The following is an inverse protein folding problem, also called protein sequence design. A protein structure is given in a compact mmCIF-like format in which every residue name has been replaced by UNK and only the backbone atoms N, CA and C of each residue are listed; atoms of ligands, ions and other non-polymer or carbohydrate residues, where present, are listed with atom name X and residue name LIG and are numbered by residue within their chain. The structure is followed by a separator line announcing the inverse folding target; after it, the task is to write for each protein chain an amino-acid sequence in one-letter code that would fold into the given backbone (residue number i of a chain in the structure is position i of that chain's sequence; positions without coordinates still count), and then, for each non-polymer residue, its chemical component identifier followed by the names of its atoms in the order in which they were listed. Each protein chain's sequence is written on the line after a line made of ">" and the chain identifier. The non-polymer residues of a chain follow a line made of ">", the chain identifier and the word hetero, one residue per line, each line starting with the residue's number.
data_IF_966294851744
#
_entry.id   IF_966294851744
#
_cell.length_a   1.000
_cell.length_b   1.000
_cell.length_c   1.000
_cell.angle_alpha   90.00
_cell.angle_beta   90.00
_cell.angle_gamma   90.00
#
_symmetry.space_group_name_H-M   'P 1'
#
loop_
_entity.id
_entity.type
_entity.pdbx_description
1 polymer ?
#
# COMPACT_ATOMS: atom_id res chain seq x y z
N UNK A 1 26.88 24.08 27.19
CA UNK A 1 26.45 24.23 28.86
C UNK A 1 25.10 23.54 28.35
N UNK A 2 25.20 22.51 29.78
CA UNK A 2 23.67 22.12 29.82
C UNK A 2 22.77 22.52 30.69
N UNK A 3 21.62 23.25 29.95
CA UNK A 3 20.61 24.03 30.48
C UNK A 3 19.81 23.28 31.71
N UNK A 4 20.10 23.05 32.64
CA UNK A 4 19.39 22.84 34.05
C UNK A 4 17.83 22.96 33.82
N UNK A 5 17.14 22.50 33.49
CA UNK A 5 15.51 22.90 33.34
C UNK A 5 15.31 21.87 34.45
N UNK A 6 15.12 22.85 35.91
CA UNK A 6 14.36 22.63 36.99
C UNK A 6 13.16 21.20 37.01
N UNK A 7 13.26 20.12 37.28
CA UNK A 7 12.30 19.29 37.12
C UNK A 7 10.90 18.94 38.55
N UNK A 8 11.65 19.96 39.42
CA UNK A 8 10.49 20.32 40.29
C UNK A 8 9.13 21.49 39.86
N UNK A 9 9.10 21.90 38.64
CA UNK A 9 8.22 22.87 38.17
C UNK A 9 7.51 22.33 36.35
N UNK A 10 6.96 21.24 37.14
CA UNK A 10 5.99 20.85 35.94
C UNK A 10 4.52 20.43 36.22
N UNK A 11 3.50 21.44 35.17
CA UNK A 11 2.45 21.10 35.00
C UNK A 11 2.00 19.34 35.36
N UNK A 12 0.88 18.85 35.83
CA UNK A 12 0.33 17.48 35.44
C UNK A 12 -0.91 17.62 35.11
N UNK A 13 -0.52 17.66 34.13
CA UNK A 13 -2.44 17.48 33.11
C UNK A 13 -2.37 16.25 32.64
N UNK A 14 -3.88 15.62 32.80
CA UNK A 14 -4.60 14.36 32.40
C UNK A 14 -4.04 13.79 31.62
N UNK A 15 -3.28 14.81 30.59
CA UNK A 15 -2.71 14.31 29.28
C UNK A 15 -1.06 13.80 29.10
N UNK A 16 -0.92 14.43 30.04
CA UNK A 16 0.78 14.52 30.48
C UNK A 16 1.22 15.48 31.10
N UNK A 17 2.87 15.35 31.78
CA UNK A 17 3.43 16.81 32.54
C UNK A 17 4.29 17.65 31.40
N UNK A 18 3.35 18.76 31.63
CA UNK A 18 4.25 20.12 30.85
C UNK A 18 5.12 20.79 31.16
N UNK A 19 6.20 20.70 30.91
CA UNK A 19 7.36 21.50 31.19
C UNK A 19 7.29 23.17 31.00
N UNK A 20 7.29 23.80 32.06
CA UNK A 20 7.30 25.61 32.07
C UNK A 20 8.90 26.08 31.14
N UNK A 21 8.49 27.30 30.18
CA UNK A 21 9.81 27.75 29.58
C UNK A 21 9.67 29.29 30.10
N UNK A 22 10.22 30.42 30.29
CA UNK A 22 11.05 31.52 30.03
C UNK A 22 10.84 31.86 29.12
N UNK A 23 11.17 31.37 27.95
CA UNK A 23 10.92 31.68 26.63
C UNK A 23 9.90 31.66 25.81
N UNK A 24 9.48 32.57 25.19
CA UNK A 24 8.70 32.40 23.99
C UNK A 24 9.37 31.83 22.78
N UNK A 25 9.23 30.15 22.49
CA UNK A 25 9.34 29.73 21.01
C UNK A 25 8.62 28.86 20.54
N UNK A 26 8.17 29.88 19.07
CA UNK A 26 7.25 28.74 18.23
C UNK A 26 7.65 27.57 17.75
N UNK A 27 7.10 26.75 17.87
CA UNK A 27 7.35 25.13 17.41
C UNK A 27 7.19 25.24 15.92
N UNK A 28 8.33 25.32 15.03
CA UNK A 28 8.00 25.42 13.48
C UNK A 28 7.21 24.15 13.17
N UNK A 29 6.18 23.85 12.38
CA UNK A 29 5.66 22.82 11.91
C UNK A 29 6.49 22.25 10.95
N UNK A 30 7.11 22.76 10.20
CA UNK A 30 8.19 22.45 8.91
C UNK A 30 9.60 22.16 9.56
N UNK A 31 10.09 20.76 10.10
CA UNK A 31 11.49 20.63 10.27
C UNK A 31 12.41 20.78 8.68
N UNK A 32 13.23 21.51 8.90
CA UNK A 32 14.08 22.45 7.50
C UNK A 32 14.59 21.30 6.62
N UNK A 33 14.92 19.94 7.49
CA UNK A 33 14.92 18.82 6.65
C UNK A 33 14.05 17.89 6.67
N UNK A 34 13.80 16.94 5.81
CA UNK A 34 12.57 15.64 5.29
C UNK A 34 13.58 14.64 5.85
N UNK A 35 12.46 13.56 6.81
CA UNK A 35 13.05 12.37 6.90
C UNK A 35 13.66 12.02 5.48
N UNK A 36 14.72 10.87 6.34
CA UNK A 36 15.39 9.72 4.87
C UNK A 36 14.36 8.89 4.78
N UNK A 37 14.01 8.23 3.30
CA UNK A 37 14.07 7.37 2.77
C UNK A 37 14.76 6.36 3.20
N UNK A 38 14.21 5.21 3.60
CA UNK A 38 14.82 3.91 3.30
C UNK A 38 14.68 3.36 2.05
N UNK A 39 15.71 2.65 2.16
CA UNK A 39 16.46 1.69 0.83
C UNK A 39 17.29 0.73 0.97
N UNK A 40 17.42 -0.57 -0.07
CA UNK A 40 17.67 -1.49 0.24
C UNK A 40 19.24 -1.72 -0.42
N UNK A 41 18.81 -1.53 -2.11
CA UNK A 41 19.14 -1.60 -3.31
C UNK A 41 19.32 -0.14 -4.21
N UNK A 42 20.39 -0.32 -4.74
CA UNK A 42 20.72 0.94 -5.89
C UNK A 42 19.91 0.81 -7.20
N UNK A 43 20.16 1.68 -8.06
CA UNK A 43 19.96 2.17 -9.17
C UNK A 43 20.04 0.66 -10.73
N UNK A 44 21.03 0.03 -9.87
CA UNK A 44 21.68 -1.14 -10.91
C UNK A 44 20.86 -1.94 -10.15
N UNK A 45 20.37 -1.93 -9.02
CA UNK A 45 19.69 -3.78 -7.90
C UNK A 45 20.79 -3.91 -7.35
N UNK A 46 21.86 -3.46 -6.79
CA UNK A 46 22.93 -4.26 -5.81
C UNK A 46 22.50 -3.78 -4.76
N UNK A 47 23.03 -4.36 -3.51
CA UNK A 47 22.97 -3.66 -2.56
C UNK A 47 23.64 -3.05 -1.83
N UNK A 48 23.24 -2.17 -1.14
CA UNK A 48 23.78 -0.94 -0.11
C UNK A 48 24.72 -1.68 0.67
N UNK A 49 25.84 -1.37 0.97
CA UNK A 49 25.98 -1.96 2.01
C UNK A 49 25.91 -1.57 3.88
N UNK A 50 25.39 -0.36 4.29
CA UNK A 50 24.75 -0.41 5.15
C UNK A 50 23.32 -0.20 5.36
N UNK A 51 22.37 -1.26 4.78
CA UNK A 51 20.88 -1.47 4.56
C UNK A 51 21.29 -2.45 5.53
N UNK A 52 19.95 -2.36 6.56
CA UNK A 52 19.40 -3.53 7.51
C UNK A 52 18.61 -4.00 6.90
N UNK A 53 18.14 -5.54 6.12
CA UNK A 53 17.00 -5.86 5.41
C UNK A 53 17.25 -7.73 5.49
N UNK A 54 15.98 -8.44 5.20
CA UNK A 54 15.47 -10.09 5.36
C UNK A 54 15.99 -10.30 4.29
N UNK A 55 17.01 -10.88 3.98
CA UNK A 55 16.94 -11.90 2.54
C UNK A 55 15.63 -12.66 2.49
N UNK A 56 15.34 -12.80 1.14
CA UNK A 56 13.94 -13.06 0.39
C UNK A 56 14.52 -14.87 -0.51
N UNK A 57 14.08 -15.88 -0.37
CA UNK A 57 13.73 -16.85 -0.98
C UNK A 57 14.03 -16.63 -2.48
N UNK A 58 14.93 -17.26 -3.38
CA UNK A 58 14.49 -17.07 -4.34
C UNK A 58 13.32 -17.49 -5.15
N UNK A 59 12.46 -18.46 -4.65
CA UNK A 59 11.32 -19.03 -4.70
C UNK A 59 10.34 -17.76 -4.81
N UNK A 60 10.38 -17.12 -3.54
CA UNK A 60 9.58 -15.87 -3.23
C UNK A 60 9.85 -14.48 -4.44
N UNK A 61 11.05 -14.22 -4.44
CA UNK A 61 11.90 -13.29 -5.41
C UNK A 61 11.33 -13.52 -7.07
N UNK A 62 11.27 -14.86 -7.06
CA UNK A 62 10.26 -15.02 -8.52
C UNK A 62 8.92 -15.13 -8.27
N UNK A 63 8.47 -15.83 -7.50
CA UNK A 63 6.57 -15.07 -7.45
C UNK A 63 6.34 -13.64 -7.26
N UNK A 64 7.48 -12.18 -6.54
CA UNK A 64 6.96 -11.32 -6.69
C UNK A 64 7.27 -10.79 -7.92
N UNK A 65 8.40 -11.17 -8.73
CA UNK A 65 8.32 -10.36 -10.34
C UNK A 65 7.42 -10.92 -11.08
N UNK A 66 7.12 -12.09 -11.32
CA UNK A 66 6.02 -12.90 -11.98
C UNK A 66 4.54 -12.25 -11.88
N UNK A 67 4.52 -11.89 -10.59
CA UNK A 67 2.86 -11.17 -10.11
C UNK A 67 3.30 -9.46 -10.70
N UNK A 68 4.05 -9.36 -10.45
CA UNK A 68 4.57 -7.86 -10.69
C UNK A 68 4.21 -7.63 -12.64
N UNK A 69 4.95 -8.61 -13.17
CA UNK A 69 4.82 -8.79 -14.40
C UNK A 69 3.05 -8.96 -15.11
N UNK A 70 2.63 -9.77 -14.59
CA UNK A 70 0.67 -10.33 -14.76
C UNK A 70 -0.19 -8.75 -14.45
N UNK A 71 0.34 -8.78 -13.13
CA UNK A 71 -0.20 -6.87 -13.15
C UNK A 71 -0.42 -6.16 -14.17
N UNK A 72 0.87 -6.10 -14.28
CA UNK A 72 1.21 -4.84 -15.69
C UNK A 72 0.57 -5.24 -16.57
N UNK A 73 0.72 -6.69 -17.13
CA UNK A 73 -0.04 -7.36 -18.23
C UNK A 73 -1.38 -6.81 -18.36
N UNK A 74 -1.95 -7.80 -16.74
CA UNK A 74 -3.23 -7.22 -16.96
C UNK A 74 -3.84 -6.01 -17.10
N UNK A 75 -3.31 -5.39 -16.32
CA UNK A 75 -3.84 -3.72 -16.39
C UNK A 75 -3.64 -2.79 -17.68
N UNK A 76 -2.26 -3.50 -18.64
CA UNK A 76 -2.51 -2.83 -20.25
C UNK A 76 -4.07 -3.45 -21.08
N UNK A 77 -4.19 -4.68 -20.63
CA UNK A 77 -5.01 -5.70 -21.21
C UNK A 77 -6.85 -4.83 -20.68
N UNK A 78 -6.45 -4.77 -19.32
CA UNK A 78 -8.17 -3.96 -19.28
C UNK A 78 -8.12 -2.32 -19.57
N UNK A 79 -7.08 -2.03 -19.75
CA UNK A 79 -7.06 -0.35 -19.84
C UNK A 79 -7.72 -0.22 -21.35
N UNK A 80 -6.80 -1.34 -21.94
CA UNK A 80 -7.18 -1.44 -23.86
C UNK A 80 -8.72 -1.57 -23.98
N UNK A 81 -9.47 -2.84 -22.94
CA UNK A 81 -10.66 -2.41 -23.36
C UNK A 81 -11.89 -1.70 -22.76
N UNK A 82 -11.27 -0.54 -21.63
CA UNK A 82 -12.02 0.51 -21.53
C UNK A 82 -12.01 1.26 -22.54
N UNK A 83 -10.65 1.60 -22.76
CA UNK A 83 -10.72 2.01 -24.67
C UNK A 83 -11.61 2.20 -25.51
N UNK A 84 -11.83 0.87 -25.67
CA UNK A 84 -12.83 0.09 -26.41
C UNK A 84 -14.42 0.19 -25.81
N UNK A 85 -14.70 0.56 -24.91
CA UNK A 85 -16.08 0.80 -24.20
C UNK A 85 -16.39 -0.89 -24.18
N UNK A 86 -15.51 -1.74 -23.72
CA UNK A 86 -15.81 -3.20 -23.25
C UNK A 86 -16.63 -3.18 -21.66
N UNK A 87 -15.57 -2.23 -21.05
CA UNK A 87 -15.40 -2.09 -19.62
C UNK A 87 -15.99 -0.55 -19.07
N UNK A 88 -16.61 0.39 -18.35
CA UNK A 88 -16.90 1.45 -17.82
C UNK A 88 -15.80 2.00 -17.52
N UNK A 89 -14.74 1.65 -17.05
CA UNK A 89 -13.97 2.18 -16.05
C UNK A 89 -13.05 1.66 -15.94
N UNK A 90 -11.44 1.70 -15.95
CA UNK A 90 -10.31 0.82 -15.21
C UNK A 90 -9.15 2.07 -14.99
N UNK A 91 -8.51 2.02 -14.04
CA UNK A 91 -7.25 2.53 -13.34
C UNK A 91 -6.32 1.03 -13.57
N UNK A 92 -5.29 1.82 -13.34
CA UNK A 92 -3.82 1.03 -13.74
C UNK A 92 -2.77 0.82 -12.20
N UNK A 93 -2.29 0.18 -12.13
CA UNK A 93 -1.38 0.33 -11.09
C UNK A 93 0.26 0.41 -11.12
N UNK A 94 0.24 0.78 -12.55
CA UNK A 94 1.79 1.27 -13.29
C UNK A 94 2.65 1.96 -12.29
N UNK A 95 3.76 1.35 -11.92
CA UNK A 95 4.86 2.02 -11.15
C UNK A 95 4.23 1.70 -9.45
N UNK A 96 3.01 1.27 -9.23
CA UNK A 96 3.23 0.53 -7.60
C UNK A 96 3.17 -0.73 -7.80
N UNK A 97 3.62 -1.59 -8.52
CA UNK A 97 2.81 -3.07 -8.92
C UNK A 97 3.92 -3.30 -7.70
N UNK A 98 5.39 -3.22 -7.23
CA UNK A 98 6.29 -3.72 -6.00
C UNK A 98 5.89 -3.21 -4.61
N UNK A 99 5.29 -2.20 -4.97
CA UNK A 99 4.63 -1.90 -3.55
C UNK A 99 3.59 -2.88 -2.83
N UNK A 100 2.67 -2.94 -4.07
CA UNK A 100 1.84 -3.84 -3.42
C UNK A 100 1.85 -5.57 -3.46
N UNK A 101 2.77 -6.38 -4.47
CA UNK A 101 3.12 -7.04 -4.23
C UNK A 101 4.28 -7.61 -3.09
N UNK A 102 5.08 -6.73 -2.79
CA UNK A 102 6.19 -6.80 -1.49
C UNK A 102 5.58 -6.30 -0.57
N UNK A 103 4.68 -5.69 -0.26
CA UNK A 103 3.85 -5.52 1.41
C UNK A 103 3.03 -6.86 1.38
N UNK A 104 1.99 -6.93 0.57
CA UNK A 104 1.31 -8.46 0.60
C UNK A 104 2.25 -10.02 0.33
N UNK A 105 3.34 -10.03 0.02
CA UNK A 105 4.40 -10.88 0.71
C UNK A 105 4.97 -10.64 2.13
N UNK A 106 5.04 -9.83 2.76
CA UNK A 106 5.32 -9.45 4.36
C UNK A 106 4.05 -9.96 5.11
N UNK A 107 2.67 -9.82 4.58
CA UNK A 107 1.36 -10.53 5.06
C UNK A 107 1.20 -11.90 5.68
N UNK A 108 0.66 -12.11 6.79
CA UNK A 108 0.40 -13.69 6.50
C UNK A 108 -1.03 -13.53 5.64
N UNK A 109 -1.95 -14.64 5.36
CA UNK A 109 -3.32 -14.75 4.82
C UNK A 109 -4.16 -14.06 5.52
N UNK A 110 -4.19 -14.66 6.56
CA UNK A 110 -5.20 -13.99 7.85
C UNK A 110 -5.05 -12.46 8.22
N UNK A 111 -4.23 -11.67 8.12
CA UNK A 111 -4.10 -10.34 7.82
C UNK A 111 -5.38 -9.64 6.75
N UNK A 112 -5.96 -8.88 7.59
CA UNK A 112 -7.35 -7.74 7.19
C UNK A 112 -6.67 -6.64 6.04
N UNK A 113 -6.65 -6.95 4.78
CA UNK A 113 -6.40 -5.68 3.79
C UNK A 113 -7.77 -4.98 3.97
N UNK A 114 -7.27 -3.50 4.00
CA UNK A 114 -8.07 -2.22 3.65
C UNK A 114 -7.41 -1.93 2.56
N UNK A 115 -7.90 -1.95 1.25
CA UNK A 115 -7.48 -0.80 0.01
C UNK A 115 -7.92 0.54 0.06
N UNK A 116 -7.25 0.92 -1.10
CA UNK A 116 -7.93 1.92 -1.87
C UNK A 116 -8.37 1.23 -3.14
N UNK A 117 -7.88 2.26 -4.18
CA UNK A 117 -8.08 1.40 -5.86
C UNK A 117 -6.67 0.72 -6.79
N UNK A 118 -5.87 1.45 -6.07
CA UNK A 118 -4.86 0.89 -6.85
C UNK A 118 -3.92 -0.40 -6.20
N UNK A 119 -4.98 -1.42 -5.35
CA UNK A 119 -4.16 -2.44 -4.31
C UNK A 119 -4.59 -3.86 -5.26
N UNK A 120 -4.74 -4.14 -6.16
CA UNK A 120 -4.75 -5.22 -6.92
C UNK A 120 -4.08 -6.43 -7.08
N UNK A 121 -2.53 -5.70 -7.24
CA UNK A 121 -1.52 -6.60 -6.65
C UNK A 121 -1.58 -7.54 -5.30
N UNK A 122 -2.13 -6.84 -4.31
CA UNK A 122 -2.39 -7.76 -3.21
C UNK A 122 -2.98 -8.82 -3.32
N UNK A 123 -4.50 -8.64 -4.23
CA UNK A 123 -5.22 -10.00 -4.47
C UNK A 123 -4.44 -10.68 -5.61
N UNK A 124 -3.90 -10.61 -5.83
CA UNK A 124 -2.80 -11.13 -6.85
C UNK A 124 -1.69 -11.71 -6.12
N UNK A 125 -1.51 -11.57 -5.38
CA UNK A 125 -0.26 -12.26 -4.72
C UNK A 125 -1.06 -13.14 -3.93
N UNK A 126 -1.99 -12.97 -2.91
CA UNK A 126 -3.16 -14.36 -2.14
C UNK A 126 -3.58 -14.69 -3.10
N UNK A 127 -3.84 -15.07 -4.52
CA UNK A 127 -4.30 -16.58 -5.56
C UNK A 127 -6.06 -16.16 -5.86
N UNK A 128 -5.86 -14.70 -6.09
CA UNK A 128 -7.17 -14.06 -6.68
C UNK A 128 -6.94 -13.94 -8.10
N UNK A 129 -7.89 -14.76 -8.99
CA UNK A 129 -7.46 -14.85 -10.48
C UNK A 129 -7.81 -14.29 -11.23
N UNK A 130 -6.94 -13.82 -12.82
CA UNK A 130 -7.47 -12.73 -13.36
C UNK A 130 -9.19 -13.12 -14.12
N UNK A 131 -9.41 -14.26 -13.70
CA UNK A 131 -10.81 -14.42 -13.98
C UNK A 131 -11.59 -14.12 -12.87
N UNK A 132 -11.20 -13.63 -11.87
CA UNK A 132 -12.27 -13.06 -11.18
C UNK A 132 -11.96 -11.82 -11.44
N UNK A 133 -10.80 -10.91 -11.34
CA UNK A 133 -10.87 -9.74 -11.90
C UNK A 133 -11.74 -9.06 -13.14
N UNK A 134 -11.30 -10.08 -14.05
CA UNK A 134 -12.30 -10.07 -15.64
C UNK A 134 -13.57 -9.64 -15.11
N UNK A 135 -13.91 -10.95 -14.14
CA UNK A 135 -15.76 -11.08 -13.67
C UNK A 135 -16.43 -9.92 -13.02
N UNK A 136 -15.45 -9.10 -12.05
CA UNK A 136 -15.70 -8.24 -11.34
C UNK A 136 -15.49 -6.48 -12.60
N UNK A 137 -14.43 -6.59 -13.36
CA UNK A 137 -14.60 -5.43 -14.53
C UNK A 137 -15.73 -5.56 -15.10
N UNK A 138 -16.22 -6.88 -15.92
CA UNK A 138 -17.66 -7.48 -17.06
C UNK A 138 -18.97 -6.82 -16.08
N UNK A 139 -18.79 -6.73 -14.26
CA UNK A 139 -19.99 -7.14 -13.80
C UNK A 139 -21.38 -8.04 -14.54
N UNK A 140 -20.22 -9.00 -14.56
CA UNK A 140 -20.95 -10.48 -14.96
C UNK A 140 -22.07 -11.30 -14.33
N UNK A 141 -22.03 -12.60 -14.35
CA UNK A 141 -23.14 -13.58 -13.58
C UNK A 141 -21.62 -13.79 -12.52
N UNK A 142 -20.54 -14.36 -12.51
CA UNK A 142 -19.86 -14.36 -11.80
C UNK A 142 -18.83 -13.95 -10.67
N UNK A 143 -19.20 -12.23 -10.84
CA UNK A 143 -19.05 -11.33 -9.46
C UNK A 143 -19.50 -11.53 -8.67
N UNK A 144 -19.06 -11.84 -7.61
CA UNK A 144 -18.99 -11.47 -6.21
C UNK A 144 -20.00 -10.47 -5.96
N UNK A 145 -19.76 -9.22 -6.32
CA UNK A 145 -20.05 -7.62 -5.53
C UNK A 145 -21.53 -7.54 -6.56
N UNK A 146 -22.09 -8.90 -7.72
CA UNK A 146 -22.99 -9.15 -8.36
C UNK A 146 -23.23 -7.82 -9.19
N UNK A 147 -22.16 -7.11 -9.77
CA UNK A 147 -22.20 -5.65 -10.58
C UNK A 147 -22.61 -5.00 -10.08
N UNK A 148 -23.00 -4.75 -8.78
CA UNK A 148 -22.96 -3.08 -8.00
C UNK A 148 -22.50 -2.49 -8.03
N UNK A 149 -20.98 -2.89 -7.52
CA UNK A 149 -19.84 -1.95 -7.64
C UNK A 149 -19.29 -1.02 -8.74
N UNK A 150 -18.93 -0.08 -9.28
CA UNK A 150 -17.47 -0.27 -10.29
C UNK A 150 -17.09 -0.62 -10.58
N UNK A 151 -16.64 -1.24 -12.09
CA UNK A 151 -15.24 -1.94 -12.13
C UNK A 151 -14.01 -1.37 -11.56
N UNK A 152 -13.05 -2.48 -10.72
CA UNK A 152 -12.13 -2.06 -9.94
C UNK A 152 -11.95 -1.75 -8.50
N UNK A 153 -13.90 -2.15 -8.09
CA UNK A 153 -13.64 -2.07 -6.48
C UNK A 153 -14.21 -3.47 -6.09
N UNK A 154 -12.74 -3.93 -6.41
CA UNK A 154 -12.29 -5.45 -5.88
C UNK A 154 -13.05 -6.14 -4.57
N UNK A 155 -13.43 -6.78 -3.77
CA UNK A 155 -13.66 -7.25 -2.75
C UNK A 155 -13.81 -9.31 -2.87
N UNK A 156 -12.79 -9.75 -1.65
CA UNK A 156 -13.03 -10.97 -1.32
C UNK A 156 -12.48 -11.34 0.46
N UNK A 157 -13.73 -12.19 0.89
CA UNK A 157 -13.75 -12.31 2.04
C UNK A 157 -12.55 -13.59 2.11
N UNK A 158 -12.43 -14.43 1.18
CA UNK A 158 -11.60 -15.72 1.16
C UNK A 158 -9.90 -15.21 0.90
N UNK A 159 -9.89 -13.98 0.72
CA UNK A 159 -8.50 -13.73 0.64
C UNK A 159 -8.33 -12.33 1.87
N UNK A 160 -9.09 -12.35 2.51
CA UNK A 160 -9.11 -10.97 3.97
C UNK A 160 -9.21 -9.81 3.21
N UNK A 161 -9.29 -9.52 2.24
CA UNK A 161 -9.28 -8.16 1.69
C UNK A 161 -10.60 -7.71 1.37
N UNK A 162 -11.02 -6.17 1.93
CA UNK A 162 -12.13 -5.61 2.07
C UNK A 162 -12.60 -4.99 0.70
N UNK A 163 -14.00 -5.63 0.69
CA UNK A 163 -14.38 -4.59 -0.75
C UNK A 163 -14.25 -3.11 -0.87
N UNK A 164 -13.22 -2.45 -2.08
CA UNK A 164 -12.98 -0.85 -1.94
C UNK A 164 -14.05 -0.29 -2.14
N UNK A 165 -14.39 1.00 -1.76
CA UNK A 165 -15.24 2.01 -2.15
C UNK A 165 -14.64 2.92 -2.20
N UNK A 166 -15.50 4.10 -3.30
CA UNK A 166 -14.77 5.04 -3.81
C UNK A 166 -14.37 6.53 -3.04
N UNK A 167 -14.87 6.40 -1.86
CA UNK A 167 -15.01 7.73 -0.77
C UNK A 167 -13.51 7.37 -0.43
N UNK A 168 -12.44 8.31 -0.61
CA UNK A 168 -11.24 8.19 0.31
C UNK A 168 -11.81 8.86 2.14
N UNK A 169 -11.39 8.14 2.59
CA UNK A 169 -10.89 8.27 4.54
C UNK A 169 -10.03 8.96 4.86
#
# INVERSE_FOLDING_TARGET
>A
MANNVDDNQALKLPEGKVKFTPKLRFISETADERECCYRVLDENGNQISSSNYVEVSKEVAIKMYTDMVTLQTMDTIFYEAQRQGRISFYLTAVGEEAINIASAAALTIDDVVFPQYREAGVLLWRGFTIQEFANQCFSNKADYGKGRQMPIHYGSNKHNYVTVASTVA
#
